data_IF_222577803852
#
_entry.id   IF_222577803852
#
_cell.length_a   1.000
_cell.length_b   1.000
_cell.length_c   1.000
_cell.angle_alpha   90.00
_cell.angle_beta   90.00
_cell.angle_gamma   90.00
#
_symmetry.space_group_name_H-M   'P 1'
#
loop_
_entity.id
_entity.type
_entity.pdbx_description
1 polymer ?
#
# COMPACT_ATOMS: atom_id res chain seq x y z
N UNK A 1 -17.48 -2.70 -1.41
CA UNK A 1 -15.84 -2.76 -1.19
C UNK A 1 -14.80 -4.26 -1.09
N UNK A 2 -15.03 -4.88 -0.73
CA UNK A 2 -14.48 -6.51 -0.69
C UNK A 2 -14.77 -6.90 -1.87
N UNK A 3 -15.92 -7.52 -2.72
CA UNK A 3 -16.13 -8.28 -3.91
C UNK A 3 -15.02 -7.29 -4.86
N UNK A 4 -15.36 -5.64 -4.66
CA UNK A 4 -14.65 -4.79 -5.96
C UNK A 4 -13.26 -4.57 -5.61
N UNK A 5 -12.60 -5.12 -4.60
CA UNK A 5 -11.09 -5.35 -3.97
C UNK A 5 -10.77 -6.77 -4.42
N UNK A 6 -11.48 -7.95 -4.50
CA UNK A 6 -11.18 -9.08 -5.14
C UNK A 6 -11.36 -9.33 -6.83
N UNK A 7 -11.93 -8.64 -6.70
CA UNK A 7 -12.39 -7.93 -8.78
C UNK A 7 -11.06 -7.70 -8.90
N UNK A 8 -10.79 -6.24 -8.55
CA UNK A 8 -9.09 -5.80 -8.95
C UNK A 8 -8.41 -6.81 -8.84
N UNK A 9 -8.12 -7.58 -8.00
CA UNK A 9 -6.84 -8.19 -7.37
C UNK A 9 -6.91 -9.22 -9.27
N UNK A 10 -7.99 -9.55 -9.61
CA UNK A 10 -7.95 -10.10 -10.84
C UNK A 10 -7.68 -9.56 -12.67
N UNK A 11 -8.57 -8.36 -12.45
CA UNK A 11 -8.33 -7.70 -13.42
C UNK A 11 -7.53 -6.48 -13.54
N UNK A 12 -6.80 -5.79 -12.27
CA UNK A 12 -6.37 -4.75 -12.74
C UNK A 12 -5.24 -5.54 -11.08
N UNK A 13 -4.39 -6.26 -11.82
CA UNK A 13 -3.06 -6.71 -10.62
C UNK A 13 -2.27 -5.89 -10.64
N UNK A 14 -1.69 -5.01 -11.11
CA UNK A 14 -1.16 -3.71 -11.03
C UNK A 14 -1.04 -2.74 -9.77
N UNK A 15 -2.01 -3.44 -9.18
CA UNK A 15 -2.37 -2.49 -7.93
C UNK A 15 -3.58 -3.15 -6.95
N UNK A 16 -2.92 -3.59 -5.80
CA UNK A 16 -4.19 -4.58 -4.75
C UNK A 16 -4.43 -5.93 -5.64
N UNK A 17 -2.92 -6.83 -5.54
CA UNK A 17 -3.42 -8.42 -5.12
C UNK A 17 -3.39 -8.91 -4.14
N UNK A 18 -3.60 -10.13 -4.00
CA UNK A 18 -3.84 -11.06 -2.62
C UNK A 18 -2.65 -11.40 -2.01
N UNK A 19 -1.75 -11.01 -2.75
CA UNK A 19 -0.22 -11.07 -2.10
C UNK A 19 0.50 -9.66 -1.71
N UNK A 20 -0.32 -8.86 -1.60
CA UNK A 20 0.02 -7.85 -0.93
C UNK A 20 -0.41 -7.59 -0.02
N UNK A 21 -0.81 -6.10 0.58
CA UNK A 21 -1.30 -5.56 1.60
C UNK A 21 -2.60 -4.50 1.26
N UNK A 22 -2.71 -3.36 2.52
CA UNK A 22 -3.23 -2.33 1.92
C UNK A 22 -3.45 -1.60 3.80
N UNK A 23 -4.29 -0.51 3.36
CA UNK A 23 -4.99 0.04 4.05
C UNK A 23 -6.52 0.62 4.54
N UNK A 24 -7.48 0.46 5.06
CA UNK A 24 -8.77 1.11 4.84
C UNK A 24 -8.60 2.06 6.23
N UNK A 25 -9.37 3.22 5.72
CA UNK A 25 -9.91 4.31 6.34
C UNK A 25 -11.50 4.09 5.85
N UNK A 26 -12.25 4.39 7.07
CA UNK A 26 -14.08 4.23 7.04
C UNK A 26 -14.66 5.06 7.62
N UNK A 27 -15.60 5.43 7.69
CA UNK A 27 -16.65 6.14 8.10
C UNK A 27 -18.07 5.37 8.03
N UNK A 28 -18.71 5.00 8.97
CA UNK A 28 -20.25 4.68 9.30
C UNK A 28 -21.31 5.79 9.42
N UNK A 29 -22.31 5.39 8.88
CA UNK A 29 -23.72 6.14 8.68
C UNK A 29 -24.05 6.88 10.17
N UNK A 30 -23.39 6.23 11.14
CA UNK A 30 -23.51 7.45 12.38
C UNK A 30 -22.67 8.14 12.81
N UNK A 31 -21.82 8.28 11.77
CA UNK A 31 -20.59 8.97 11.96
C UNK A 31 -19.30 8.99 12.96
N UNK A 32 -19.16 7.42 12.95
CA UNK A 32 -17.86 6.94 13.75
C UNK A 32 -16.46 6.84 12.76
N UNK A 33 -15.48 7.19 13.22
CA UNK A 33 -14.32 6.54 12.11
C UNK A 33 -13.54 5.91 12.56
N UNK A 34 -13.10 4.79 11.73
CA UNK A 34 -11.65 3.94 12.17
C UNK A 34 -10.63 3.83 10.95
N UNK A 35 -10.16 2.80 11.51
CA UNK A 35 -9.08 2.17 9.94
C UNK A 35 -8.28 1.02 10.88
N UNK A 36 -7.87 0.22 9.81
CA UNK A 36 -7.08 -0.94 9.35
C UNK A 36 -6.14 -0.93 8.76
N UNK A 37 -4.96 -1.26 9.52
CA UNK A 37 -3.74 -1.52 8.63
C UNK A 37 -4.19 -3.02 8.58
N UNK A 38 -3.78 -3.21 7.15
CA UNK A 38 -3.27 -4.69 7.02
C UNK A 38 -2.16 -4.48 5.47
N UNK A 39 -1.06 -3.66 6.26
CA UNK A 39 0.08 -3.48 5.16
C UNK A 39 1.05 -5.05 5.25
N UNK A 40 1.48 -5.03 4.40
CA UNK A 40 2.76 -6.25 4.44
C UNK A 40 3.52 -6.09 5.53
N UNK A 41 4.08 -7.34 6.13
CA UNK A 41 5.04 -7.13 6.97
C UNK A 41 6.15 -8.06 7.19
N UNK A 42 7.34 -7.73 7.28
CA UNK A 42 8.77 -8.36 7.24
C UNK A 42 8.43 -9.82 7.89
N UNK A 43 8.86 -10.58 7.43
CA UNK A 43 9.09 -11.83 8.05
C UNK A 43 9.81 -12.28 8.79
N UNK A 44 9.77 -12.93 10.01
CA UNK A 44 10.43 -13.23 11.07
C UNK A 44 12.05 -13.26 10.95
N UNK A 45 12.62 -13.78 9.66
CA UNK A 45 13.72 -13.94 9.47
C UNK A 45 14.41 -12.64 8.68
N UNK A 46 13.79 -11.81 8.57
CA UNK A 46 14.04 -10.32 8.40
C UNK A 46 15.63 -10.00 9.34
N UNK A 47 16.24 -9.48 8.76
CA UNK A 47 17.46 -8.74 9.13
C UNK A 47 17.40 -7.26 8.44
N UNK A 48 18.48 -6.12 9.27
CA UNK A 48 18.80 -4.66 9.10
C UNK A 48 19.73 -5.03 7.89
N UNK A 49 19.90 -6.11 8.22
CA UNK A 49 21.59 -6.13 7.02
C UNK A 49 21.45 -7.16 5.87
N UNK A 50 20.11 -7.78 5.81
CA UNK A 50 19.38 -8.46 4.73
C UNK A 50 19.57 -8.13 3.52
N UNK A 51 20.14 -7.18 2.71
CA UNK A 51 19.95 -6.34 1.72
C UNK A 51 21.96 -5.92 1.40
N UNK A 52 22.48 -6.21 2.20
CA UNK A 52 23.95 -5.68 2.36
C UNK A 52 24.83 -7.14 1.64
N UNK A 53 26.15 -7.06 1.35
CA UNK A 53 26.99 -8.16 1.00
C UNK A 53 27.26 -7.84 2.14
N UNK A 54 29.03 -8.85 2.31
CA UNK A 54 29.88 -9.43 3.35
C UNK A 54 30.48 -7.60 3.73
N UNK A 55 30.76 -7.04 3.12
CA UNK A 55 31.82 -5.87 3.58
C UNK A 55 30.99 -4.46 3.80
N UNK A 56 29.13 -4.82 4.41
CA UNK A 56 28.76 -3.78 4.38
C UNK A 56 27.62 -2.72 3.06
N UNK A 57 28.06 -3.22 2.03
CA UNK A 57 27.67 -2.13 0.80
C UNK A 57 25.81 -2.92 0.27
N UNK A 58 25.30 -1.81 0.02
CA UNK A 58 24.33 -2.25 -0.37
C UNK A 58 23.69 -3.19 -1.87
N UNK A 59 23.26 -4.39 -2.20
CA UNK A 59 23.11 -5.31 -3.04
C UNK A 59 22.19 -4.36 -4.36
N UNK A 60 22.35 -4.04 -5.43
CA UNK A 60 21.51 -3.57 -6.19
C UNK A 60 20.39 -4.51 -6.10
N UNK A 61 19.38 -4.04 -6.40
CA UNK A 61 17.83 -4.52 -6.97
C UNK A 61 17.24 -5.42 -6.26
N UNK A 62 18.03 -6.24 -4.78
CA UNK A 62 17.76 -6.82 -4.00
C UNK A 62 16.68 -6.89 -3.37
N UNK A 63 16.21 -5.48 -2.70
CA UNK A 63 15.22 -5.15 -2.31
C UNK A 63 14.07 -4.44 -2.85
N UNK A 64 14.14 -4.82 -4.89
CA UNK A 64 13.00 -4.37 -5.04
C UNK A 64 12.68 -5.64 -6.04
N UNK A 65 13.39 -6.58 -6.48
CA UNK A 65 13.36 -7.33 -7.04
C UNK A 65 13.91 -8.96 -6.60
N UNK A 66 12.34 -10.46 -6.71
CA UNK A 66 13.00 -11.34 -6.46
C UNK A 66 12.13 -11.84 -5.13
N UNK A 67 12.75 -12.74 -4.40
CA UNK A 67 11.96 -13.47 -3.42
C UNK A 67 12.48 -12.70 -2.19
N UNK A 68 13.31 -12.13 -2.39
CA UNK A 68 13.84 -11.21 -0.72
C UNK A 68 12.80 -9.88 -0.71
N UNK A 69 12.44 -9.09 -2.11
CA UNK A 69 11.64 -7.93 -1.90
C UNK A 69 10.12 -8.40 -0.81
N UNK A 70 9.79 -9.23 -1.63
CA UNK A 70 8.63 -9.69 -0.81
C UNK A 70 8.11 -9.71 0.55
N UNK A 71 7.18 -8.70 1.11
CA UNK A 71 6.61 -8.62 2.63
C UNK A 71 5.68 -9.95 2.78
N UNK A 72 4.93 -10.29 3.68
CA UNK A 72 4.13 -11.22 4.98
C UNK A 72 3.18 -10.61 3.98
N UNK A 73 1.42 -10.98 2.98
CA UNK A 73 0.95 -10.43 2.41
C UNK A 73 -0.30 -10.10 3.87
N UNK A 74 -0.66 -9.36 3.56
CA UNK A 74 -1.65 -8.61 4.66
C UNK A 74 -3.34 -8.92 3.80
N UNK A 75 -3.39 -8.53 2.36
CA UNK A 75 -4.88 -8.37 1.75
C UNK A 75 -6.37 -9.18 2.17
N UNK A 76 -5.95 -10.86 2.01
CA UNK A 76 -6.80 -11.73 2.58
C UNK A 76 -7.59 -11.51 3.90
N UNK A 77 -6.13 -11.61 5.02
CA UNK A 77 -6.59 -11.39 6.81
C UNK A 77 -7.38 -9.54 6.47
N UNK A 78 -7.11 -8.51 5.69
CA UNK A 78 -7.72 -7.31 6.10
C UNK A 78 -8.73 -7.44 5.90
N UNK A 79 -9.45 -7.97 4.36
CA UNK A 79 -10.62 -7.71 3.69
C UNK A 79 -11.57 -8.59 4.37
N UNK A 80 -11.11 -10.18 5.05
CA UNK A 80 -11.68 -10.97 6.01
C UNK A 80 -12.19 -10.32 7.33
N UNK A 81 -11.15 -9.69 7.74
CA UNK A 81 -11.57 -9.16 9.32
C UNK A 81 -12.74 -7.53 9.26
N UNK A 82 -12.30 -7.44 7.91
CA UNK A 82 -13.51 -6.12 7.73
C UNK A 82 -14.81 -7.09 7.30
N UNK A 83 -14.85 -8.07 6.47
CA UNK A 83 -16.11 -8.99 6.80
C UNK A 83 -16.39 -9.16 7.90
N UNK A 84 -15.79 -9.98 8.86
CA UNK A 84 -16.46 -10.32 9.89
C UNK A 84 -17.20 -9.24 10.91
N UNK A 85 -16.58 -7.78 10.74
CA UNK A 85 -16.74 -6.37 11.39
C UNK A 85 -18.06 -5.84 10.85
N UNK A 86 -18.19 -5.36 9.46
CA UNK A 86 -18.95 -4.58 8.48
C UNK A 86 -19.61 -5.81 7.28
N UNK A 87 -19.53 -7.32 7.61
CA UNK A 87 -20.17 -7.68 6.37
C UNK A 87 -21.47 -7.92 6.52
N UNK A 88 -22.40 -7.53 5.71
CA UNK A 88 -23.74 -7.94 5.13
C UNK A 88 -24.21 -9.23 4.40
N UNK A 89 -23.05 -9.21 3.30
CA UNK A 89 -23.72 -10.42 3.06
C UNK A 89 -22.57 -11.99 3.13
N UNK A 90 -22.69 -12.87 2.47
CA UNK A 90 -21.87 -13.87 3.31
C UNK A 90 -20.64 -13.93 2.49
N UNK A 91 -19.30 -14.40 3.09
CA UNK A 91 -18.01 -14.13 2.49
C UNK A 91 -18.22 -15.12 1.13
N UNK A 92 -18.87 -16.30 1.26
CA UNK A 92 -19.30 -16.92 -0.34
C UNK A 92 -19.62 -15.78 -1.17
N UNK A 93 -20.36 -15.42 -1.08
CA UNK A 93 -20.88 -14.20 -2.21
C UNK A 93 -20.24 -12.71 -2.63
N UNK A 94 -19.54 -12.61 -1.61
CA UNK A 94 -18.71 -11.87 -1.97
C UNK A 94 -17.59 -12.25 -2.66
N UNK A 95 -16.93 -12.95 -2.75
CA UNK A 95 -15.91 -13.75 -3.55
C UNK A 95 -16.20 -14.43 -4.62
N UNK A 96 -17.14 -14.65 -4.94
CA UNK A 96 -17.54 -15.45 -6.44
C UNK A 96 -17.72 -14.64 -7.11
N UNK A 97 -17.91 -13.51 -7.38
CA UNK A 97 -17.51 -12.74 -8.60
C UNK A 97 -16.17 -12.91 -9.48
N UNK A 98 -15.31 -12.64 -8.43
CA UNK A 98 -13.83 -12.44 -8.53
C UNK A 98 -13.19 -14.04 -9.25
N UNK A 99 -14.10 -15.15 -8.76
CA UNK A 99 -13.59 -16.66 -9.24
C UNK A 99 -14.05 -16.58 -10.98
N UNK A 100 -15.82 -16.17 -10.98
CA UNK A 100 -16.31 -15.84 -12.65
C UNK A 100 -15.00 -15.19 -13.47
N UNK A 101 -15.34 -14.13 -12.69
CA UNK A 101 -13.88 -13.26 -13.27
C UNK A 101 -12.56 -13.74 -13.70
N UNK A 102 -12.37 -14.64 -12.96
CA UNK A 102 -10.65 -15.15 -13.27
C UNK A 102 -10.97 -16.43 -13.97
N UNK A 103 -12.17 -16.79 -13.78
CA UNK A 103 -12.84 -18.55 -15.25
C UNK A 103 -13.12 -17.49 -16.10
N UNK A 104 -13.92 -16.82 -16.26
CA UNK A 104 -14.50 -16.36 -17.32
C UNK A 104 -13.32 -15.40 -18.43
N UNK A 105 -12.56 -14.88 -17.55
CA UNK A 105 -11.44 -13.43 -18.14
C UNK A 105 -12.54 -12.19 -18.19
N UNK A 106 -11.06 -11.19 -18.25
CA UNK A 106 -11.32 -9.67 -18.34
C UNK A 106 -10.50 -9.09 -19.64
N UNK A 107 -11.40 -8.28 -20.48
CA UNK A 107 -10.81 -7.89 -21.57
C UNK A 107 -9.42 -6.49 -21.26
N UNK A 108 -8.70 -7.05 -22.09
CA UNK A 108 -7.17 -5.79 -21.69
C UNK A 108 -7.43 -4.63 -22.51
N UNK A 109 -7.71 -3.41 -21.95
CA UNK A 109 -7.78 -2.30 -22.58
C UNK A 109 -6.38 -1.91 -22.62
N UNK A 110 -6.37 -0.96 -23.99
CA UNK A 110 -4.89 -0.12 -23.94
C UNK A 110 -4.14 0.07 -23.30
N UNK A 111 -4.71 0.80 -22.15
CA UNK A 111 -3.48 1.07 -20.51
C UNK A 111 -2.95 -0.29 -20.42
N UNK A 112 -3.49 -1.56 -20.10
CA UNK A 112 -3.05 -2.72 -19.40
C UNK A 112 -2.41 -2.98 -20.44
N UNK A 113 -2.35 -3.18 -21.45
CA UNK A 113 -1.80 -3.53 -22.62
C UNK A 113 -0.05 -2.35 -22.53
N UNK A 114 -0.27 -1.42 -22.36
CA UNK A 114 0.87 -1.12 -21.90
C UNK A 114 1.51 -0.98 -20.72
N UNK A 115 1.22 -0.95 -19.72
CA UNK A 115 1.21 -1.97 -18.60
C UNK A 115 2.06 -2.84 -18.58
N UNK A 116 1.50 -4.14 -19.10
CA UNK A 116 1.90 -5.75 -19.41
C UNK A 116 3.50 -5.60 -20.06
N UNK A 117 3.33 -4.86 -21.32
CA UNK A 117 4.50 -5.17 -21.94
C UNK A 117 5.65 -4.31 -21.35
N UNK A 118 5.23 -3.55 -20.99
CA UNK A 118 6.37 -2.77 -19.85
C UNK A 118 7.09 -3.26 -18.73
N UNK A 119 6.50 -4.27 -18.14
CA UNK A 119 6.81 -5.08 -17.20
C UNK A 119 7.12 -6.57 -17.46
N UNK A 120 7.11 -6.55 -19.09
CA UNK A 120 7.11 -8.58 -19.50
C UNK A 120 8.52 -8.74 -18.95
N UNK A 121 9.30 -8.19 -19.76
CA UNK A 121 10.37 -8.38 -19.15
C UNK A 121 11.33 -8.63 -17.59
N UNK A 122 10.64 -7.96 -17.22
CA UNK A 122 11.05 -8.28 -15.30
C UNK A 122 10.52 -9.46 -14.74
N UNK A 123 9.20 -9.37 -15.33
CA UNK A 123 8.60 -11.21 -15.15
C UNK A 123 8.69 -11.90 -15.19
N UNK A 124 9.61 -11.84 -16.98
CA UNK A 124 10.37 -13.15 -17.48
C UNK A 124 11.56 -13.15 -16.56
N UNK A 125 12.43 -12.48 -16.36
CA UNK A 125 13.84 -12.26 -15.33
C UNK A 125 13.49 -13.13 -14.15
N UNK A 126 12.48 -13.09 -13.71
CA UNK A 126 12.65 -13.45 -12.11
C UNK A 126 12.14 -14.91 -12.82
N UNK A 127 10.73 -15.29 -13.27
CA UNK A 127 9.84 -16.33 -13.69
C UNK A 127 9.84 -16.96 -14.43
N UNK A 128 11.02 -16.67 -15.29
CA UNK A 128 10.88 -17.45 -16.73
C UNK A 128 9.98 -17.18 -17.87
N UNK A 129 10.34 -17.64 -19.01
CA UNK A 129 9.56 -17.00 -20.01
C UNK A 129 7.92 -17.49 -19.99
N UNK A 130 7.42 -18.70 -19.53
CA UNK A 130 6.33 -19.25 -19.01
C UNK A 130 5.41 -18.52 -17.75
N UNK A 131 6.02 -17.49 -17.15
CA UNK A 131 5.01 -17.31 -16.58
C UNK A 131 4.08 -16.18 -16.74
N UNK A 132 2.52 -16.33 -16.09
CA UNK A 132 1.69 -15.63 -16.44
C UNK A 132 1.79 -14.31 -17.14
N UNK A 133 2.20 -13.21 -16.53
CA UNK A 133 2.70 -12.26 -17.34
C UNK A 133 3.56 -12.04 -18.07
N UNK A 134 4.28 -13.12 -18.04
CA UNK A 134 5.47 -13.07 -19.94
C UNK A 134 4.85 -13.37 -20.72
N UNK A 135 3.46 -13.65 -20.60
CA UNK A 135 2.78 -13.31 -21.86
C UNK A 135 2.42 -12.25 -22.35
N UNK A 136 2.50 -12.14 -24.35
CA UNK A 136 2.27 -10.87 -24.67
C UNK A 136 0.86 -10.80 -25.23
N UNK A 137 -0.13 -10.02 -24.08
CA UNK A 137 -1.37 -9.59 -24.01
C UNK A 137 -1.32 -8.46 -25.07
N UNK A 138 -2.80 -8.51 -25.97
CA UNK A 138 -2.90 -7.42 -26.71
C UNK A 138 -4.07 -7.08 -26.06
N UNK A 139 -4.42 -5.62 -26.56
CA UNK A 139 -5.40 -4.83 -26.32
C UNK A 139 -6.27 -5.62 -27.38
N UNK A 140 -7.90 -5.95 -26.19
CA UNK A 140 -8.75 -6.70 -26.81
C UNK A 140 -8.77 -8.28 -26.69
N UNK A 141 -7.66 -8.49 -26.19
CA UNK A 141 -7.49 -9.85 -25.72
C UNK A 141 -8.38 -10.58 -24.38
N UNK A 142 -8.64 -11.76 -24.31
CA UNK A 142 -9.77 -12.20 -23.10
C UNK A 142 -8.56 -12.75 -21.87
N UNK A 143 -8.09 -12.71 -21.21
CA UNK A 143 -6.92 -13.01 -20.13
C UNK A 143 -7.79 -13.60 -18.89
N UNK A 144 -8.07 -15.34 -19.29
CA UNK A 144 -8.79 -16.25 -18.15
C UNK A 144 -7.20 -16.47 -17.06
N UNK A 145 -7.66 -16.43 -16.23
CA UNK A 145 -6.47 -17.55 -15.20
C UNK A 145 -7.11 -18.44 -14.17
N UNK A 146 -7.70 -19.58 -15.03
CA UNK A 146 -8.46 -20.83 -13.94
C UNK A 146 -7.09 -20.96 -13.04
N UNK A 147 -5.89 -21.06 -12.64
CA UNK A 147 -5.13 -21.31 -11.44
C UNK A 147 -5.38 -20.47 -10.23
N UNK A 148 -5.37 -18.75 -11.02
CA UNK A 148 -5.79 -18.29 -9.62
C UNK A 148 -7.47 -17.91 -9.30
N UNK A 149 -8.19 -18.53 -10.22
CA UNK A 149 -10.01 -19.05 -9.65
C UNK A 149 -10.02 -20.55 -8.86
N UNK A 150 -8.78 -21.21 -8.85
CA UNK A 150 -8.63 -21.91 -7.95
C UNK A 150 -7.98 -21.51 -6.79
N UNK A 151 -7.24 -20.70 -6.58
CA UNK A 151 -6.83 -20.09 -5.21
C UNK A 151 -7.98 -19.12 -4.37
N UNK A 152 -8.63 -18.62 -5.23
CA UNK A 152 -9.92 -17.60 -4.75
C UNK A 152 -11.28 -18.97 -4.10
N UNK A 153 -11.46 -19.69 -5.39
CA UNK A 153 -11.96 -20.92 -4.62
C UNK A 153 -11.99 -21.59 -3.13
N UNK A 154 -10.09 -22.22 -2.91
CA UNK A 154 -9.91 -22.27 -1.32
C UNK A 154 -9.87 -21.47 -0.17
N UNK A 155 -9.85 -19.76 -0.65
CA UNK A 155 -10.40 -18.73 0.19
C UNK A 155 -11.75 -18.40 0.18
N UNK A 156 -12.62 -18.29 -0.46
CA UNK A 156 -14.08 -18.74 -0.57
C UNK A 156 -14.57 -19.63 0.36
N UNK A 157 -13.82 -20.64 0.43
CA UNK A 157 -14.47 -21.72 1.07
C UNK A 157 -14.21 -22.02 2.70
N UNK A 158 -13.08 -21.59 3.12
CA UNK A 158 -12.17 -21.71 3.94
C UNK A 158 -11.91 -19.97 4.56
N UNK A 159 -12.34 -18.90 3.90
CA UNK A 159 -11.91 -17.55 4.45
C UNK A 159 -10.91 -17.46 4.32
N UNK A 160 -10.27 -16.83 5.58
CA UNK A 160 -8.68 -16.20 6.05
C UNK A 160 -8.15 -17.66 5.58
N UNK A 161 -8.41 -18.86 6.40
CA UNK A 161 -7.23 -19.74 6.33
C UNK A 161 -7.28 -20.73 4.72
N UNK A 162 -8.08 -20.04 3.73
CA UNK A 162 -7.73 -20.53 2.66
C UNK A 162 -6.68 -20.20 2.13
N UNK A 163 -6.08 -18.65 2.24
CA UNK A 163 -5.18 -18.31 1.83
C UNK A 163 -3.53 -18.51 2.77
N UNK A 164 -3.78 -18.45 4.05
CA UNK A 164 -2.70 -18.72 4.68
C UNK A 164 -1.94 -19.86 5.35
N UNK A 165 -3.04 -21.07 5.14
CA UNK A 165 -2.95 -22.17 5.16
C UNK A 165 -3.15 -23.16 4.50
N UNK A 166 -2.39 -24.16 4.24
CA UNK A 166 -2.66 -25.54 3.26
C UNK A 166 -2.13 -25.14 2.21
N UNK A 167 -3.03 -25.23 0.97
CA UNK A 167 -1.95 -25.63 -0.60
C UNK A 167 -2.08 -24.16 -0.75
N UNK A 168 -2.36 -23.31 -0.82
CA UNK A 168 -2.35 -21.50 -1.08
C UNK A 168 -0.99 -21.46 -0.31
N UNK A 169 -0.80 -21.34 0.74
CA UNK A 169 0.40 -20.80 1.62
C UNK A 169 1.79 -21.82 1.31
N UNK A 170 1.19 -23.13 1.03
CA UNK A 170 2.40 -23.51 0.60
C UNK A 170 3.38 -23.73 -0.91
N UNK A 171 2.10 -23.16 -1.68
CA UNK A 171 2.56 -22.83 -2.79
C UNK A 171 3.56 -21.38 -2.64
N UNK A 172 2.80 -20.38 -2.08
CA UNK A 172 3.82 -19.03 -1.58
C UNK A 172 5.00 -19.32 -1.29
N UNK A 173 5.08 -20.37 -0.05
CA UNK A 173 6.28 -20.50 0.89
C UNK A 173 7.33 -20.71 -0.11
N UNK A 174 7.04 -22.00 -1.40
CA UNK A 174 7.90 -22.57 -2.21
C UNK A 174 8.43 -21.69 -2.74
N UNK A 175 7.32 -21.18 -3.59
CA UNK A 175 7.73 -20.15 -5.08
C UNK A 175 9.07 -18.84 -4.05
N UNK A 176 8.32 -18.38 -3.49
CA UNK A 176 8.98 -17.26 -2.04
C UNK A 176 10.33 -17.81 -2.21
N UNK A 177 10.72 -19.34 -1.90
CA UNK A 177 11.87 -19.79 -1.52
C UNK A 177 12.46 -20.36 -2.54
N UNK A 178 12.01 -20.32 -3.66
CA UNK A 178 12.57 -20.66 -5.05
C UNK A 178 13.03 -19.46 -5.57
N UNK A 179 12.59 -18.50 -5.54
CA UNK A 179 13.17 -17.06 -5.78
C UNK A 179 14.24 -16.43 -4.35
N UNK A 180 14.87 -16.88 -3.70
CA UNK A 180 15.65 -16.49 -2.76
C UNK A 180 15.21 -15.86 -1.29
N UNK A 181 13.89 -15.68 -1.51
CA UNK A 181 13.22 -15.11 -0.30
C UNK A 181 13.29 -16.04 0.76
N UNK A 182 12.45 -15.57 2.16
CA UNK A 182 12.33 -16.29 3.40
C UNK A 182 11.32 -16.27 4.11
N UNK A 183 10.37 -15.89 3.04
CA UNK A 183 8.63 -16.04 3.88
C UNK A 183 8.65 -17.84 4.68
N UNK A 184 8.24 -17.83 5.54
CA UNK A 184 7.98 -19.24 5.96
C UNK A 184 6.40 -19.04 6.37
N UNK A 185 6.25 -20.30 6.44
CA UNK A 185 4.51 -20.91 7.29
C UNK A 185 3.97 -20.20 8.34
N UNK A 186 5.17 -19.73 9.00
CA UNK A 186 5.42 -19.58 10.36
C UNK A 186 4.52 -18.13 10.38
N UNK A 187 5.23 -17.37 9.42
CA UNK A 187 4.92 -15.78 8.59
C UNK A 187 3.32 -15.94 8.84
N UNK A 188 3.22 -16.54 7.94
CA UNK A 188 1.91 -16.68 6.95
C UNK A 188 0.82 -16.80 8.46
N UNK A 189 0.69 -17.98 9.34
CA UNK A 189 0.33 -18.14 10.50
C UNK A 189 0.17 -17.14 11.21
N UNK A 190 1.00 -16.31 11.81
CA UNK A 190 1.11 -15.25 12.66
C UNK A 190 0.60 -14.06 12.38
N UNK A 191 0.19 -13.72 10.92
CA UNK A 191 -0.03 -12.57 9.92
C UNK A 191 -1.43 -12.20 10.69
N UNK A 192 -1.79 -11.11 11.39
CA UNK A 192 -2.79 -10.30 11.75
C UNK A 192 -2.45 -8.60 11.10
N UNK A 193 -3.91 -8.54 10.72
CA UNK A 193 -4.27 -7.24 10.78
C UNK A 193 -4.60 -6.48 11.76
N UNK A 194 -4.09 -4.96 12.04
CA UNK A 194 -4.56 -3.90 12.92
C UNK A 194 -5.24 -2.59 12.87
N UNK A 195 -6.79 -2.95 13.89
CA UNK A 195 -7.33 -1.80 14.13
C UNK A 195 -6.72 -0.74 14.77
N UNK A 196 -6.38 0.42 13.85
CA UNK A 196 -5.92 1.81 14.34
C UNK A 196 -6.38 3.00 14.57
N UNK A 197 -6.15 3.58 15.54
CA UNK A 197 -7.19 5.01 15.85
C UNK A 197 -6.42 6.29 14.17
N UNK A 198 -7.10 6.42 13.33
CA UNK A 198 -6.97 6.89 12.35
C UNK A 198 -6.61 8.58 12.75
N UNK A 199 -5.62 9.20 11.60
CA UNK A 199 -5.14 10.64 12.07
C UNK A 199 -6.52 11.41 11.58
N UNK A 200 -6.75 12.67 12.52
CA UNK A 200 -7.64 13.53 12.20
C UNK A 200 -7.16 14.83 12.39
N UNK A 201 -7.52 15.41 11.48
CA UNK A 201 -7.30 16.93 11.50
C UNK A 201 -8.28 17.77 10.97
N UNK A 202 -8.26 19.00 11.11
CA UNK A 202 -8.82 20.16 10.90
C UNK A 202 -8.39 21.00 9.53
N UNK A 203 -8.54 21.41 8.22
CA UNK A 203 -8.29 22.59 7.58
C UNK A 203 -9.82 23.40 7.13
N UNK A 204 -9.25 24.68 7.26
CA UNK A 204 -10.90 25.51 7.60
C UNK A 204 -11.95 24.72 7.88
N UNK A 205 -12.95 24.98 7.13
CA UNK A 205 -13.96 24.38 8.13
C UNK A 205 -13.90 22.56 7.75
N UNK A 206 -13.42 21.94 7.00
CA UNK A 206 -13.36 20.59 6.76
C UNK A 206 -12.73 19.53 8.02
N UNK A 207 -13.42 18.27 8.31
CA UNK A 207 -12.70 17.59 8.84
C UNK A 207 -12.28 16.39 7.92
N UNK A 208 -11.26 16.25 8.28
CA UNK A 208 -9.91 15.00 7.60
C UNK A 208 -9.96 13.87 8.32
N UNK A 209 -10.10 12.79 7.63
CA UNK A 209 -9.42 11.83 8.55
C UNK A 209 -8.98 11.10 7.10
N UNK A 210 -7.87 10.40 7.85
CA UNK A 210 -7.38 9.57 7.58
C UNK A 210 -6.47 8.03 8.15
N UNK A 211 -5.40 7.32 7.15
CA UNK A 211 -4.68 6.28 7.92
C UNK A 211 -3.62 6.87 8.63
N UNK A 212 -3.61 6.37 10.20
CA UNK A 212 -2.90 6.69 10.84
C UNK A 212 -1.46 5.79 10.31
N UNK A 213 0.08 6.15 11.38
CA UNK A 213 1.25 4.86 11.01
C UNK A 213 0.88 3.75 10.96
N UNK A 214 1.77 3.35 10.18
CA UNK A 214 2.66 3.10 9.35
C UNK A 214 3.04 3.48 8.33
N UNK A 215 1.13 4.10 8.02
CA UNK A 215 1.09 5.27 7.14
C UNK A 215 1.77 6.56 7.53
N UNK A 216 2.49 7.00 6.17
CA UNK A 216 2.95 8.61 6.74
C UNK A 216 1.60 9.29 6.12
N UNK A 217 -0.10 9.06 5.17
CA UNK A 217 -0.10 10.22 4.49
C UNK A 217 -0.61 10.56 5.27
N UNK A 218 -1.49 10.35 6.52
CA UNK A 218 -2.31 11.11 7.44
C UNK A 218 -1.51 12.07 7.85
N UNK A 219 -0.23 11.97 8.75
CA UNK A 219 0.77 13.36 9.24
C UNK A 219 0.91 13.95 8.28
N UNK A 220 1.61 13.67 6.77
CA UNK A 220 2.22 14.34 5.55
C UNK A 220 1.38 15.35 5.68
N UNK A 221 -0.38 15.00 5.13
CA UNK A 221 -1.16 15.63 4.75
C UNK A 221 -1.73 16.64 5.72
N UNK A 222 -1.82 15.97 7.22
CA UNK A 222 -2.28 17.00 8.05
C UNK A 222 -0.99 17.98 8.13
N UNK A 223 0.02 17.99 8.26
CA UNK A 223 1.26 18.73 8.00
C UNK A 223 0.92 19.72 7.06
N UNK A 224 0.95 19.24 5.64
CA UNK A 224 0.99 19.98 4.33
C UNK A 224 -0.15 21.28 4.31
N UNK A 225 -1.06 20.26 4.66
CA UNK A 225 -2.74 21.76 4.79
C UNK A 225 -2.47 22.15 6.23
N UNK A 226 -1.43 22.18 7.79
CA UNK A 226 -1.79 23.20 8.51
C UNK A 226 -0.25 24.16 8.37
N UNK A 227 0.43 23.43 7.42
CA UNK A 227 1.62 25.12 6.81
C UNK A 227 0.85 25.66 6.08
N UNK A 228 0.05 25.00 4.68
CA UNK A 228 -0.49 26.15 3.82
C UNK A 228 -1.73 26.92 4.71
N UNK A 229 -2.16 26.61 5.39
CA UNK A 229 -3.57 27.12 6.12
C UNK A 229 -3.22 28.64 6.65
N UNK A 230 -2.22 29.27 6.93
CA UNK A 230 -1.68 30.55 7.02
C UNK A 230 -2.08 31.30 5.60
N UNK A 231 -1.73 31.01 5.19
CA UNK A 231 -1.60 31.21 3.58
C UNK A 231 -3.26 31.40 2.69
N UNK A 232 -3.52 32.15 2.21
CA UNK A 232 -4.69 32.42 0.92
C UNK A 232 -4.64 31.95 0.09
N UNK A 233 -4.33 30.74 -0.44
CA UNK A 233 -4.30 29.27 -1.79
C UNK A 233 -4.91 30.01 -2.69
N UNK A 234 -6.57 30.38 -2.05
CA UNK A 234 -7.47 30.25 -3.10
C UNK A 234 -7.01 31.70 -3.47
N UNK A 235 -6.14 32.87 -3.85
CA UNK A 235 -6.49 33.99 -4.20
C UNK A 235 -5.75 33.73 -5.08
N UNK A 236 -4.87 32.35 -5.61
CA UNK A 236 -3.83 32.17 -6.03
C UNK A 236 -4.37 31.36 -7.47
N UNK A 237 -4.10 31.29 -8.73
CA UNK A 237 -4.53 30.80 -9.80
C UNK A 237 -4.16 28.99 -9.72
N UNK A 238 -5.35 28.12 -10.79
CA UNK A 238 -4.36 26.77 -10.25
C UNK A 238 -3.09 26.60 -10.96
N UNK A 239 -1.99 25.74 -10.41
CA UNK A 239 -0.67 25.63 -11.20
C UNK A 239 -0.35 26.77 -11.05
N UNK A 240 -0.63 27.93 -10.42
CA UNK A 240 0.54 29.48 -10.51
C UNK A 240 1.54 29.02 -9.91
N UNK A 241 2.67 29.75 -10.31
CA UNK A 241 4.18 30.03 -9.56
C UNK A 241 3.76 29.87 -7.59
N UNK A 242 3.28 30.67 -7.59
CA UNK A 242 2.95 30.60 -6.13
C UNK A 242 2.35 29.73 -5.37
N UNK A 243 0.85 29.46 -5.98
CA UNK A 243 0.11 28.00 -5.66
C UNK A 243 1.50 26.78 -5.22
N UNK A 244 1.98 26.42 -6.47
CA UNK A 244 3.29 25.36 -6.82
C UNK A 244 4.09 25.80 -5.89
N UNK A 245 4.74 26.89 -5.69
CA UNK A 245 6.17 27.05 -4.37
C UNK A 245 5.57 27.01 -3.21
N UNK A 246 4.34 27.34 -2.47
CA UNK A 246 3.84 27.44 -1.53
C UNK A 246 3.40 25.73 -0.54
N UNK A 247 2.83 24.66 -2.44
CA UNK A 247 3.00 23.40 -1.84
C UNK A 247 4.10 22.53 -1.78
N UNK A 248 5.09 22.86 -2.46
CA UNK A 248 6.16 22.45 -3.11
C UNK A 248 7.06 22.38 -1.68
N UNK A 249 7.07 24.05 -0.88
CA UNK A 249 7.83 24.30 0.06
C UNK A 249 7.20 23.10 1.26
N UNK A 250 5.64 23.51 1.29
CA UNK A 250 5.30 22.86 2.67
C UNK A 250 5.45 20.91 2.00
N UNK A 251 5.06 20.83 1.72
CA UNK A 251 5.30 18.91 1.36
C UNK A 251 7.17 18.57 1.42
N UNK A 252 8.25 19.44 0.96
CA UNK A 252 9.73 18.96 0.99
C UNK A 252 9.91 19.49 2.99
N UNK A 253 9.48 20.28 3.87
CA UNK A 253 9.32 20.06 5.71
C UNK A 253 8.53 19.26 5.55
N UNK A 254 7.33 18.85 5.01
CA UNK A 254 6.86 17.44 5.64
C UNK A 254 7.38 16.03 5.39
N UNK A 255 8.42 15.98 4.34
CA UNK A 255 8.81 14.96 4.40
C UNK A 255 10.35 14.53 4.79
N UNK A 256 11.28 15.69 5.33
CA UNK A 256 12.37 15.89 5.85
C UNK A 256 11.36 15.88 7.76
N UNK A 257 10.44 15.76 7.99
CA UNK A 257 9.90 15.22 9.18
C UNK A 257 9.43 13.68 9.03
N UNK A 258 9.12 13.62 8.16
CA UNK A 258 8.72 11.96 7.63
C UNK A 258 10.15 11.04 7.78
N UNK A 259 11.09 11.72 7.01
CA UNK A 259 12.53 10.72 7.15
C UNK A 259 12.98 10.91 8.44
N UNK A 260 12.74 11.36 9.51
CA UNK A 260 13.20 11.73 10.55
C UNK A 260 12.06 11.42 11.58
N UNK A 261 10.85 11.28 12.18
CA UNK A 261 10.10 10.70 12.87
C UNK A 261 9.16 9.66 12.37
N UNK A 262 8.98 9.28 11.28
CA UNK A 262 7.84 8.44 10.63
C UNK A 262 7.99 6.87 10.63
N UNK A 263 7.88 6.06 10.93
CA UNK A 263 8.22 4.25 10.76
C UNK A 263 6.83 3.27 11.49
N UNK A 264 6.89 2.41 11.82
CA UNK A 264 5.98 1.64 11.97
C UNK A 264 5.91 2.12 14.08
N UNK A 265 4.85 2.39 14.31
CA UNK A 265 4.47 2.32 15.33
C UNK A 265 4.38 1.12 16.31
N UNK A 266 4.09 0.06 16.01
CA UNK A 266 4.58 -1.16 16.42
C UNK A 266 6.19 -1.09 16.96
N UNK A 267 7.14 -0.60 16.18
CA UNK A 267 8.65 -0.58 16.85
C UNK A 267 8.94 0.67 17.38
N UNK A 268 8.45 1.90 17.17
CA UNK A 268 8.90 3.34 17.44
C UNK A 268 8.13 3.64 18.13
N UNK A 269 8.50 5.02 18.73
CA UNK A 269 7.61 5.90 19.04
C UNK A 269 7.35 7.22 17.74
N UNK A 270 6.00 7.51 17.55
CA UNK A 270 5.68 8.65 16.42
C UNK A 270 5.12 9.54 17.15
N UNK A 271 5.71 10.68 17.30
CA UNK A 271 5.63 12.00 17.79
C UNK A 271 4.35 12.75 17.37
N UNK A 272 3.30 12.31 16.60
CA UNK A 272 2.26 12.43 15.81
C UNK A 272 1.76 13.59 16.48
N UNK A 273 1.67 13.78 17.47
CA UNK A 273 0.89 15.35 18.06
C UNK A 273 1.86 16.23 18.18
N UNK A 274 3.14 16.23 18.35
CA UNK A 274 4.17 17.31 18.33
C UNK A 274 4.36 18.02 17.13
N UNK A 275 4.13 17.26 15.80
CA UNK A 275 4.53 17.13 14.36
C UNK A 275 3.25 17.42 13.86
N UNK A 276 2.21 17.50 14.74
CA UNK A 276 0.74 17.88 14.15
C UNK A 276 0.64 19.53 14.67
N UNK A 277 1.20 20.03 15.94
CA UNK A 277 0.99 21.16 16.41
C UNK A 277 1.00 22.17 15.86
N UNK A 278 0.52 22.68 15.51
CA UNK A 278 0.02 24.61 15.20
C UNK A 278 1.00 25.11 15.53
N UNK A 279 2.16 25.54 16.35
CA UNK A 279 3.10 26.19 16.76
C UNK A 279 4.51 25.62 15.80
N UNK A 280 4.13 24.08 15.81
CA UNK A 280 5.34 23.37 15.29
C UNK A 280 5.32 23.73 13.70
N UNK A 281 3.99 23.67 13.29
CA UNK A 281 3.82 23.62 11.88
C UNK A 281 4.05 25.00 11.73
N UNK A 282 3.68 26.37 12.15
CA UNK A 282 4.17 27.48 11.70
C UNK A 282 6.05 27.72 11.53
N UNK A 283 6.21 27.06 12.87
CA UNK A 283 7.64 27.27 12.60
C UNK A 283 8.28 26.52 11.77
N UNK A 284 7.75 25.43 11.88
CA UNK A 284 8.23 24.95 9.69
C UNK A 284 8.35 25.77 8.74
N UNK A 285 7.57 26.65 8.64
CA UNK A 285 7.58 27.55 7.97
C UNK A 285 8.42 28.72 7.62
N UNK A 286 8.86 29.23 9.04
CA UNK A 286 9.45 30.63 9.12
C UNK A 286 10.16 30.99 7.85
N UNK A 287 11.30 30.29 7.42
CA UNK A 287 12.20 30.61 6.30
C UNK A 287 11.58 30.62 5.38
N UNK A 288 10.01 30.26 4.86
CA UNK A 288 9.56 30.82 3.59
C UNK A 288 9.48 31.76 2.48
N UNK A 289 10.03 31.42 1.91
CA UNK A 289 10.35 32.92 0.95
C UNK A 289 9.66 32.60 -0.32
N UNK A 290 8.62 33.91 -0.70
CA UNK A 290 8.03 33.61 -2.08
C UNK A 290 8.92 33.85 -2.99
N UNK A 291 9.80 34.45 -3.41
CA UNK A 291 10.59 34.95 -4.31
C UNK A 291 11.99 33.84 -4.42
N UNK A 292 12.27 32.99 -3.66
CA UNK A 292 12.93 31.89 -4.02
C UNK A 292 12.86 30.70 -3.19
N UNK A 293 13.00 29.42 -3.46
CA UNK A 293 12.95 28.72 -2.81
C UNK A 293 14.17 27.90 -1.70
N UNK A 294 13.94 27.43 -0.43
CA UNK A 294 14.74 26.88 0.60
C UNK A 294 15.41 26.15 -0.32
N UNK A 295 16.91 26.38 0.54
CA UNK A 295 17.69 25.38 0.32
C UNK A 295 17.17 23.83 0.87
N UNK A 296 18.01 22.88 0.19
CA UNK A 296 17.56 21.09 1.07
C UNK A 296 18.26 20.97 2.46
N UNK A 297 19.14 21.71 2.27
CA UNK A 297 20.34 22.11 3.95
C UNK A 297 19.89 22.76 4.66
N UNK A 298 18.97 23.26 4.74
CA UNK A 298 18.35 24.64 5.79
C UNK A 298 16.95 24.25 5.93
N UNK A 299 16.56 23.21 5.52
CA UNK A 299 15.11 22.17 5.39
C UNK A 299 15.66 21.03 6.47
N UNK A 300 15.63 20.77 8.06
CA UNK A 300 15.52 20.05 8.69
C UNK A 300 14.74 19.03 9.05
#
# INVERSE_FOLDING_TARGET
>A
MIATGLALSVCYPNAGNIAGGGFLVYRTSDGKYGSLDYREKAPLLATKDMYLDSVGNVIPDKSLIGGLAIGVPGTIAGLYEVHKRFGSLSWEELVEPSINLAKKGFVVTKKQNQSFRSKRAEFISVNGKNTFFGRDYEEGDIVVNPIYAKTLELIQKKGKSGFYEGLNAERLVNTVKQKGGIISKQDLLKYSPIWRKPIQFKYKELNITSMSPPSSGGICLGQLFGMIEPYEIGQYDHNSLESIQLIVEAERRSYADRSEYLGDPDFIDVPANLILDSVYLRNRMINFDWNKATLSSEIK
#
